data_IF_626386223842
#
_entry.id   IF_626386223842
#
_cell.length_a   1.000
_cell.length_b   1.000
_cell.length_c   1.000
_cell.angle_alpha   90.00
_cell.angle_beta   90.00
_cell.angle_gamma   90.00
#
_symmetry.space_group_name_H-M   'P 1'
#
loop_
_entity.id
_entity.type
_entity.pdbx_description
1 polymer ?
#
# COMPACT_ATOMS: atom_id res chain seq x y z
N UNK A 1 12.00 -15.87 16.93
CA UNK A 1 12.05 -15.61 15.23
C UNK A 1 12.47 -14.57 15.14
N UNK A 2 13.36 -13.83 14.10
CA UNK A 2 14.48 -12.79 14.05
C UNK A 2 12.93 -11.72 13.86
N UNK A 3 13.78 -10.75 14.32
CA UNK A 3 12.42 -9.71 15.40
C UNK A 3 12.93 -8.69 13.63
N UNK A 4 11.50 -8.27 13.42
CA UNK A 4 11.37 -7.45 12.02
C UNK A 4 12.50 -6.73 11.58
N UNK A 5 13.08 -5.90 12.61
CA UNK A 5 14.07 -4.99 12.23
C UNK A 5 15.23 -5.45 11.94
N UNK A 6 15.54 -6.74 12.35
CA UNK A 6 16.42 -7.88 11.36
C UNK A 6 16.35 -8.27 10.06
N UNK A 7 15.36 -8.31 9.74
CA UNK A 7 14.66 -8.87 8.80
C UNK A 7 15.10 -7.30 7.37
N UNK A 8 14.83 -6.64 8.01
CA UNK A 8 14.45 -4.80 7.04
C UNK A 8 16.26 -4.54 7.02
N UNK A 9 16.83 -5.16 7.92
CA UNK A 9 18.42 -4.74 7.77
C UNK A 9 19.16 -5.73 7.19
N UNK A 10 18.65 -6.74 7.06
CA UNK A 10 18.92 -7.87 5.89
C UNK A 10 18.92 -7.68 4.83
N UNK A 11 17.48 -7.04 4.01
CA UNK A 11 17.06 -6.86 2.75
C UNK A 11 18.04 -5.09 2.44
N UNK A 12 18.27 -4.60 3.38
CA UNK A 12 18.80 -3.31 3.00
C UNK A 12 20.18 -3.27 2.47
N UNK A 13 20.60 -4.60 3.11
CA UNK A 13 22.00 -4.86 2.94
C UNK A 13 22.37 -5.23 1.58
N UNK A 14 21.54 -6.19 1.61
CA UNK A 14 21.64 -7.28 0.33
C UNK A 14 21.19 -6.58 -0.70
N UNK A 15 19.78 -5.64 -0.83
CA UNK A 15 19.81 -4.80 -1.96
C UNK A 15 21.00 -4.13 -2.82
N UNK A 16 20.50 -4.15 -3.82
CA UNK A 16 21.08 -2.75 -4.89
C UNK A 16 20.12 -1.84 -4.96
N UNK A 17 19.33 -1.78 -5.14
CA UNK A 17 17.77 -0.69 -5.06
C UNK A 17 16.95 -1.35 -4.47
N UNK A 18 16.55 -0.01 -3.15
CA UNK A 18 15.15 -0.29 -2.62
C UNK A 18 13.88 0.27 -3.12
N UNK A 19 12.98 -0.46 -2.97
CA UNK A 19 11.28 0.05 -3.10
C UNK A 19 10.48 -0.02 -2.10
N UNK A 20 10.38 1.37 -1.37
CA UNK A 20 9.17 1.27 -0.34
C UNK A 20 8.02 1.79 -0.86
N UNK A 21 7.10 0.45 -0.77
CA UNK A 21 5.75 0.54 -1.32
C UNK A 21 5.23 1.14 0.20
N UNK A 22 4.26 1.90 -0.31
CA UNK A 22 3.39 3.35 0.51
C UNK A 22 1.76 3.12 -0.29
N UNK A 23 0.72 3.12 0.46
CA UNK A 23 -0.51 2.89 -0.05
C UNK A 23 -0.68 4.35 -0.08
N UNK A 24 -1.31 4.83 -1.77
CA UNK A 24 -1.40 6.24 -1.85
C UNK A 24 -2.70 6.91 -1.07
N UNK A 25 -3.36 6.05 -0.37
CA UNK A 25 -4.45 6.60 0.07
C UNK A 25 -4.22 7.18 1.26
N UNK A 26 -2.87 6.50 1.96
CA UNK A 26 -2.29 7.01 3.39
C UNK A 26 -0.73 7.12 3.14
N UNK A 27 -0.75 8.00 2.47
CA UNK A 27 0.73 8.31 2.24
C UNK A 27 1.77 8.70 3.54
N UNK A 28 1.06 8.26 4.35
CA UNK A 28 2.06 9.38 5.94
C UNK A 28 2.02 7.95 7.14
N UNK A 29 0.58 7.60 6.80
CA UNK A 29 0.46 6.15 7.97
C UNK A 29 1.35 5.07 7.28
N UNK A 30 1.55 5.00 6.00
CA UNK A 30 2.52 3.95 5.52
C UNK A 30 3.79 3.69 5.19
N UNK A 31 4.34 5.05 5.32
CA UNK A 31 5.86 5.82 5.42
C UNK A 31 6.77 5.13 6.92
N UNK A 32 7.79 4.62 6.68
CA UNK A 32 8.24 4.09 8.03
C UNK A 32 9.88 5.00 7.93
N UNK A 33 9.66 6.12 8.85
CA UNK A 33 11.02 6.87 8.64
C UNK A 33 11.74 6.89 9.53
N UNK A 34 12.15 5.57 10.32
CA UNK A 34 13.54 5.19 10.51
C UNK A 34 13.80 4.12 9.28
N UNK A 35 13.19 3.29 8.74
CA UNK A 35 13.91 2.92 7.64
C UNK A 35 14.28 3.64 6.59
N UNK A 36 13.02 4.49 6.40
CA UNK A 36 14.10 5.69 5.62
C UNK A 36 15.46 6.42 6.00
N UNK A 37 15.59 6.53 6.85
CA UNK A 37 16.88 7.12 7.28
C UNK A 37 17.84 6.04 7.15
N UNK A 38 17.79 5.22 8.00
CA UNK A 38 18.29 3.67 7.77
C UNK A 38 19.19 3.49 6.71
N UNK A 39 18.06 3.45 5.12
CA UNK A 39 18.06 3.26 3.90
C UNK A 39 19.69 4.70 3.25
N UNK A 40 18.90 6.17 3.87
CA UNK A 40 19.60 7.19 3.15
C UNK A 40 21.11 6.72 4.46
N UNK A 41 21.23 6.52 5.58
CA UNK A 41 22.59 6.80 6.16
C UNK A 41 23.14 5.70 5.55
N UNK A 42 22.91 4.33 4.77
CA UNK A 42 23.87 3.41 4.16
C UNK A 42 23.90 3.70 2.45
N UNK A 43 23.45 5.28 1.75
CA UNK A 43 23.75 5.59 0.90
C UNK A 43 23.21 4.66 -0.51
N UNK A 44 22.04 3.61 0.18
CA UNK A 44 21.40 2.94 -1.00
C UNK A 44 20.59 3.76 -1.56
N UNK A 45 20.62 3.47 -3.07
CA UNK A 45 19.49 3.92 -3.89
C UNK A 45 17.97 3.46 -3.57
N UNK A 46 16.96 4.15 -3.59
CA UNK A 46 15.89 3.97 -3.30
C UNK A 46 14.95 5.01 -3.80
N UNK A 47 13.42 4.34 -4.19
CA UNK A 47 12.62 4.82 -4.74
C UNK A 47 11.07 4.45 -4.51
N UNK A 48 10.14 5.99 -3.66
CA UNK A 48 9.13 5.65 -3.18
C UNK A 48 8.28 5.15 -4.23
N UNK A 49 7.29 4.49 -3.78
CA UNK A 49 6.56 3.57 -4.89
C UNK A 49 4.89 3.95 -4.22
N UNK A 50 3.94 4.97 -4.61
CA UNK A 50 3.09 5.29 -4.47
C UNK A 50 1.65 4.29 -5.05
N UNK A 51 2.10 3.08 -4.27
CA UNK A 51 1.24 2.47 -5.47
C UNK A 51 -0.50 2.31 -4.79
N UNK A 52 -1.72 1.40 -5.42
CA UNK A 52 -3.27 1.58 -5.30
C UNK A 52 -3.29 3.71 -5.91
N UNK A 53 -2.49 3.79 -6.77
CA UNK A 53 -3.26 5.11 -7.40
C UNK A 53 -4.13 5.50 -8.12
N UNK A 54 -4.79 4.31 -8.54
CA UNK A 54 -6.41 4.44 -9.11
C UNK A 54 -7.10 4.92 -8.02
N UNK A 55 -6.60 4.53 -6.81
CA UNK A 55 -7.83 5.23 -5.08
C UNK A 55 -7.47 6.63 -5.60
N UNK A 56 -6.82 7.73 -6.08
CA UNK A 56 -6.45 8.41 -5.42
C UNK A 56 -6.61 9.83 -6.64
N UNK A 57 -7.10 10.94 -6.33
CA UNK A 57 -7.35 11.77 -7.20
C UNK A 57 -6.00 12.32 -8.04
N UNK A 58 -6.08 12.47 -9.27
CA UNK A 58 -4.47 12.61 -9.77
C UNK A 58 -4.30 14.46 -8.83
N UNK A 59 -4.93 15.49 -8.31
CA UNK A 59 -4.16 16.15 -7.80
C UNK A 59 -3.60 16.22 -6.58
N UNK A 60 -4.40 15.23 -5.57
CA UNK A 60 -3.85 14.73 -4.56
C UNK A 60 -2.76 13.95 -4.59
N UNK A 61 -2.43 13.16 -5.45
CA UNK A 61 -1.24 12.20 -6.25
C UNK A 61 0.26 13.29 -6.23
N UNK A 62 0.00 14.45 -7.12
CA UNK A 62 0.68 15.50 -7.39
C UNK A 62 0.81 16.01 -6.04
N UNK A 63 0.40 16.58 -5.40
CA UNK A 63 0.49 16.94 -3.98
C UNK A 63 1.45 16.17 -2.88
N UNK A 64 0.78 14.74 -3.41
CA UNK A 64 1.79 13.94 -1.85
C UNK A 64 3.29 13.81 -2.51
N UNK A 65 3.42 13.79 -3.82
CA UNK A 65 4.41 13.20 -4.65
C UNK A 65 5.20 15.10 -4.36
N UNK A 66 5.19 15.86 -4.18
CA UNK A 66 6.09 17.08 -4.13
C UNK A 66 6.97 16.62 -2.89
N UNK A 67 6.10 16.76 -1.41
CA UNK A 67 7.52 16.52 -0.63
C UNK A 67 8.20 14.88 -0.52
N UNK A 68 7.62 13.80 -1.07
CA UNK A 68 8.26 12.72 -1.20
C UNK A 68 9.58 12.79 -2.21
N UNK A 69 9.43 13.69 -3.29
CA UNK A 69 10.17 13.79 -4.07
C UNK A 69 11.69 14.37 -3.88
N UNK A 70 11.84 15.09 -2.71
CA UNK A 70 12.97 15.56 -1.85
C UNK A 70 13.61 14.54 -1.49
N UNK A 71 13.10 13.06 -0.86
CA UNK A 71 14.10 11.95 -0.25
C UNK A 71 14.26 11.41 -0.99
N UNK A 72 13.04 11.04 -1.89
CA UNK A 72 13.80 9.96 -3.15
C UNK A 72 12.63 9.78 -4.43
N UNK A 73 13.67 9.19 -5.65
CA UNK A 73 12.15 9.44 -6.95
C UNK A 73 11.05 8.42 -6.46
N UNK A 74 9.92 9.04 -7.02
CA UNK A 74 8.63 8.65 -6.77
C UNK A 74 8.11 8.42 -7.97
N UNK A 75 7.74 6.87 -7.83
CA UNK A 75 6.73 6.68 -8.75
C UNK A 75 5.43 6.01 -8.30
N UNK A 76 4.30 6.55 -9.55
CA UNK A 76 3.07 5.98 -9.36
C UNK A 76 2.88 4.90 -9.75
N UNK A 77 2.06 3.67 -9.40
CA UNK A 77 1.65 2.32 -9.60
C UNK A 77 0.18 2.06 -9.31
N UNK A 78 -0.34 1.45 -10.32
CA UNK A 78 -1.65 0.70 -10.00
C UNK A 78 -1.79 -0.55 -10.57
N UNK A 79 -1.62 -1.21 -9.59
CA UNK A 79 -1.32 -2.69 -10.28
C UNK A 79 -3.07 -3.37 -11.20
N UNK A 80 -4.31 -2.60 -10.52
CA UNK A 80 -5.71 -2.51 -11.35
C UNK A 80 -5.63 -2.14 -12.46
N UNK A 81 -5.15 -0.89 -12.90
CA UNK A 81 -5.28 -0.44 -14.03
C UNK A 81 -3.75 -0.96 -15.03
N UNK A 82 -2.87 -1.49 -14.47
CA UNK A 82 -2.09 -2.12 -14.64
C UNK A 82 -0.55 -0.90 -15.40
N UNK A 83 -0.22 0.19 -14.66
CA UNK A 83 0.04 1.83 -14.79
C UNK A 83 0.82 1.71 -14.07
N UNK A 84 2.00 2.31 -14.69
CA UNK A 84 3.36 2.88 -13.69
C UNK A 84 4.23 2.15 -13.97
N UNK A 85 4.18 0.76 -14.45
CA UNK A 85 5.14 -0.63 -14.17
C UNK A 85 6.62 -0.52 -14.64
N UNK A 86 6.77 0.05 -16.01
CA UNK A 86 7.10 -0.04 -16.86
C UNK A 86 7.97 1.50 -16.68
N UNK A 87 7.23 2.55 -15.90
CA UNK A 87 8.17 3.36 -15.53
C UNK A 87 9.20 3.31 -14.41
N UNK A 88 8.37 2.66 -13.02
CA UNK A 88 9.49 1.81 -12.09
C UNK A 88 10.22 1.24 -12.55
N UNK A 89 10.59 0.02 -13.38
CA UNK A 89 11.38 -0.42 -14.57
C UNK A 89 12.45 0.35 -14.94
N UNK A 90 12.16 1.47 -15.35
CA UNK A 90 13.63 2.49 -15.82
C UNK A 90 14.05 3.02 -14.64
N UNK A 91 12.92 3.43 -13.78
CA UNK A 91 13.48 4.07 -12.38
C UNK A 91 14.34 2.99 -11.75
N UNK A 92 14.13 1.97 -11.93
CA UNK A 92 14.94 0.92 -11.16
C UNK A 92 16.90 0.63 -11.93
N UNK A 93 16.38 0.72 -12.78
CA UNK A 93 17.51 0.58 -13.66
C UNK A 93 18.56 1.80 -13.86
N UNK A 94 17.55 2.85 -13.48
CA UNK A 94 18.42 4.13 -13.29
C UNK A 94 19.29 4.61 -12.31
N UNK A 95 18.43 3.87 -11.21
CA UNK A 95 19.10 3.88 -9.42
C UNK A 95 20.02 3.53 -9.69
N UNK A 96 20.19 2.25 -10.30
CA UNK A 96 21.58 1.19 -10.31
C UNK A 96 22.35 1.93 -11.08
N UNK A 97 22.33 2.12 -12.34
CA UNK A 97 23.50 2.69 -12.91
C UNK A 97 24.66 3.84 -12.33
N UNK A 98 23.81 4.46 -11.09
CA UNK A 98 24.17 5.63 -10.54
C UNK A 98 25.96 4.90 -9.86
N UNK A 99 25.67 3.53 -9.57
CA UNK A 99 26.63 2.89 -8.57
C UNK A 99 27.46 2.09 -9.67
N UNK A 100 28.84 2.66 -9.82
CA UNK A 100 29.51 2.19 -11.11
C UNK A 100 29.89 0.63 -10.89
N UNK A 101 30.13 0.06 -9.85
CA UNK A 101 29.95 -1.55 -9.11
C UNK A 101 28.89 -2.25 -9.70
N UNK A 102 27.55 -1.50 -9.88
CA UNK A 102 26.21 -2.75 -10.35
C UNK A 102 26.30 -2.69 -12.28
N UNK A 103 26.89 -1.63 -13.23
CA UNK A 103 27.44 -1.70 -14.45
C UNK A 103 27.36 -2.96 -14.97
N UNK A 104 26.25 -3.71 -15.87
CA UNK A 104 26.40 -4.96 -16.46
C UNK A 104 26.03 -5.80 -15.60
N UNK A 105 25.58 -5.84 -14.37
CA UNK A 105 25.24 -7.33 -13.39
C UNK A 105 23.74 -7.07 -13.38
N UNK A 106 23.36 -8.57 -12.52
CA UNK A 106 21.93 -8.18 -11.92
C UNK A 106 21.68 -7.08 -11.11
N UNK A 107 20.56 -6.39 -11.11
CA UNK A 107 20.29 -5.89 -9.97
C UNK A 107 19.32 -6.58 -9.19
N UNK A 108 19.74 -6.22 -7.57
CA UNK A 108 18.85 -7.04 -6.45
C UNK A 108 18.01 -6.35 -5.77
N UNK A 109 17.15 -6.50 -6.06
CA UNK A 109 15.62 -5.33 -5.85
C UNK A 109 15.02 -5.77 -4.63
N UNK A 110 15.78 -4.43 -3.24
CA UNK A 110 15.01 -5.26 -2.34
C UNK A 110 13.45 -4.24 -1.70
N UNK A 111 12.34 -5.25 -1.64
CA UNK A 111 11.01 -4.73 -1.24
C UNK A 111 10.45 -4.49 -0.12
N UNK A 112 10.28 -3.04 0.54
CA UNK A 112 9.69 -2.71 1.41
C UNK A 112 8.51 -2.22 1.68
N UNK A 113 8.29 -1.97 3.03
CA UNK A 113 6.43 -1.28 3.29
C UNK A 113 5.39 -2.14 4.12
N UNK A 114 4.40 -2.33 5.04
CA UNK A 114 3.75 -2.33 5.05
C UNK A 114 3.20 -3.67 4.68
N UNK A 115 2.42 -4.57 5.62
CA UNK A 115 1.45 -5.60 5.09
C UNK A 115 0.40 -4.99 4.09
N UNK A 116 -0.11 -5.40 3.35
CA UNK A 116 -1.17 -4.88 2.42
C UNK A 116 -1.52 -3.53 1.45
N UNK A 117 0.18 -3.09 1.61
CA UNK A 117 0.16 -1.89 0.41
C UNK A 117 0.44 -1.78 -0.74
N UNK A 118 0.46 -3.88 -1.23
CA UNK A 118 0.68 -4.01 -2.40
C UNK A 118 1.79 -4.63 -2.99
N UNK A 119 3.17 -4.57 -2.05
CA UNK A 119 4.28 -5.07 -2.35
C UNK A 119 4.27 -6.17 -3.45
N UNK A 120 3.17 -7.08 -3.12
CA UNK A 120 3.68 -8.38 -3.98
C UNK A 120 3.00 -8.07 -5.89
N UNK A 121 1.86 -7.51 -5.70
CA UNK A 121 1.29 -7.03 -6.75
C UNK A 121 2.27 -5.48 -7.66
N UNK A 122 2.81 -4.84 -6.89
CA UNK A 122 4.19 -4.38 -7.65
C UNK A 122 5.21 -4.76 -8.34
N UNK A 123 5.75 -6.20 -7.40
CA UNK A 123 6.62 -6.76 -7.99
C UNK A 123 6.31 -8.06 -8.83
N UNK A 124 5.03 -8.22 -9.04
CA UNK A 124 4.25 -9.31 -9.98
C UNK A 124 4.18 -8.31 -11.48
N UNK A 125 3.64 -7.00 -11.10
CA UNK A 125 2.95 -5.97 -12.09
C UNK A 125 4.69 -5.74 -13.08
N UNK A 126 6.01 -5.37 -12.19
CA UNK A 126 7.36 -5.26 -12.67
C UNK A 126 7.85 -6.75 -13.57
N UNK A 127 7.14 -7.90 -13.14
CA UNK A 127 7.95 -9.22 -13.36
C UNK A 127 6.71 -9.71 -15.19
N UNK A 128 5.37 -8.94 -15.19
CA UNK A 128 4.62 -9.00 -15.98
C UNK A 128 4.07 -11.04 -15.76
N UNK A 129 3.16 -11.38 -15.95
CA UNK A 129 2.19 -12.57 -16.63
C UNK A 129 3.14 -13.61 -16.17
N UNK A 130 4.28 -13.92 -16.55
CA UNK A 130 5.07 -15.08 -17.24
C UNK A 130 6.11 -15.72 -16.98
N UNK A 131 6.70 -14.72 -15.85
CA UNK A 131 8.26 -15.21 -15.67
C UNK A 131 8.52 -14.81 -13.78
N UNK A 132 7.33 -15.19 -13.15
CA UNK A 132 7.63 -15.78 -12.16
C UNK A 132 8.52 -17.21 -11.56
N UNK A 133 9.27 -17.90 -12.24
CA UNK A 133 10.39 -18.44 -11.84
C UNK A 133 11.07 -18.49 -10.98
N UNK A 134 11.25 -19.19 -9.91
CA UNK A 134 12.21 -19.03 -8.67
C UNK A 134 13.42 -19.75 -9.38
N UNK A 135 14.40 -18.11 -9.61
CA UNK A 135 15.80 -18.37 -9.83
C UNK A 135 16.77 -18.30 -8.84
N UNK A 136 17.81 -20.15 -9.21
CA UNK A 136 18.96 -19.81 -7.56
C UNK A 136 19.79 -18.71 -9.08
N UNK A 137 19.87 -18.06 -8.36
CA UNK A 137 21.25 -17.01 -7.99
C UNK A 137 22.54 -18.01 -7.80
N UNK A 138 23.62 -17.75 -9.07
CA UNK A 138 25.09 -18.43 -8.84
C UNK A 138 25.76 -17.64 -7.49
N UNK A 139 25.62 -18.05 -6.52
CA UNK A 139 27.01 -17.67 -5.42
C UNK A 139 26.11 -17.42 -4.08
N UNK A 140 24.76 -17.56 -3.92
CA UNK A 140 23.99 -16.50 -2.75
C UNK A 140 23.13 -18.12 -2.04
N UNK A 141 23.26 -17.70 -0.65
CA UNK A 141 22.22 -18.75 0.07
C UNK A 141 20.91 -19.23 -0.23
N UNK A 142 20.62 -20.56 -0.33
CA UNK A 142 19.50 -20.90 -0.10
C UNK A 142 18.11 -21.22 0.53
N UNK A 143 18.17 -19.90 1.39
CA UNK A 143 16.82 -19.03 1.85
C UNK A 143 15.99 -17.85 1.71
N UNK A 144 16.76 -17.34 0.77
CA UNK A 144 15.93 -16.13 -0.02
C UNK A 144 15.39 -16.34 -1.22
N UNK A 145 13.96 -16.39 -1.60
CA UNK A 145 13.47 -16.69 -3.03
C UNK A 145 13.56 -15.49 -3.49
N UNK A 146 14.24 -15.53 -5.03
CA UNK A 146 14.36 -14.52 -6.03
C UNK A 146 13.50 -14.64 -6.90
N UNK A 147 12.99 -13.30 -7.28
CA UNK A 147 11.78 -13.19 -8.57
C UNK A 147 12.22 -12.31 -9.62
N UNK A 148 12.58 -13.07 -10.95
CA UNK A 148 13.41 -12.70 -11.84
C UNK A 148 12.28 -11.91 -12.41
N UNK A 149 12.26 -10.58 -12.57
CA UNK A 149 11.77 -9.72 -13.15
C UNK A 149 12.12 -9.44 -15.24
N UNK A 150 13.24 -10.34 -15.21
CA UNK A 150 13.85 -9.95 -16.43
C UNK A 150 14.32 -9.05 -17.25
N UNK A 151 15.43 -8.50 -17.65
CA UNK A 151 16.06 -6.96 -18.04
C UNK A 151 17.06 -7.35 -16.76
N UNK A 152 17.43 -7.74 -16.55
CA UNK A 152 18.75 -7.89 -15.09
C UNK A 152 17.75 -7.84 -14.07
N UNK A 153 16.77 -7.67 -13.62
CA UNK A 153 15.92 -7.00 -12.87
C UNK A 153 15.68 -8.07 -11.53
N UNK A 154 16.21 -8.26 -10.61
CA UNK A 154 15.95 -9.64 -9.47
C UNK A 154 15.09 -8.97 -8.66
N UNK A 155 14.09 -9.60 -7.38
CA UNK A 155 13.14 -8.60 -6.27
C UNK A 155 13.71 -10.23 -5.32
N UNK A 156 14.59 -9.40 -4.26
CA UNK A 156 14.03 -9.90 -3.09
C UNK A 156 12.82 -10.34 -2.13
N UNK A 157 12.45 -11.86 -2.30
CA UNK A 157 11.45 -12.05 -1.57
C UNK A 157 10.91 -12.24 -0.40
N UNK A 158 10.22 -10.84 0.36
CA UNK A 158 10.56 -10.70 1.58
C UNK A 158 8.93 -10.66 1.61
N UNK A 159 8.60 -11.50 2.66
CA UNK A 159 7.07 -11.23 3.36
C UNK A 159 7.03 -9.91 4.01
N UNK A 160 6.12 -9.53 4.09
CA UNK A 160 5.20 -8.43 4.34
C UNK A 160 6.13 -7.55 5.95
N UNK A 161 7.42 -7.09 5.28
CA UNK A 161 7.95 -5.80 5.85
C UNK A 161 7.96 -6.02 7.01
N UNK A 162 7.19 -4.62 7.34
CA UNK A 162 7.02 -3.93 8.38
C UNK A 162 5.60 -4.11 9.28
N UNK A 163 5.96 -4.65 10.72
CA UNK A 163 4.91 -4.96 11.79
C UNK A 163 3.83 -4.06 11.99
N UNK A 164 2.88 -4.17 12.01
CA UNK A 164 2.03 -3.22 13.15
C UNK A 164 1.64 -3.77 14.26
N UNK A 165 2.02 -2.45 15.46
CA UNK A 165 1.24 -2.66 16.67
C UNK A 165 -0.05 -3.49 16.65
N UNK A 166 0.06 -4.66 17.45
CA UNK A 166 -1.46 -5.22 17.76
C UNK A 166 -2.19 -4.53 18.36
N UNK A 167 -1.87 -2.33 18.63
CA UNK A 167 -3.11 -2.33 19.37
C UNK A 167 -3.13 -1.10 18.33
N UNK A 168 -3.22 -1.08 17.12
CA UNK A 168 -3.13 0.11 15.68
C UNK A 168 -4.50 -1.46 14.63
N UNK A 169 -4.95 -1.38 15.50
CA UNK A 169 -6.38 -2.08 15.10
C UNK A 169 -7.31 -1.45 13.94
N UNK A 170 -7.10 0.09 14.22
CA UNK A 170 -7.69 1.32 13.07
C UNK A 170 -6.73 1.08 11.80
N UNK A 171 -5.73 1.07 11.76
CA UNK A 171 -4.73 1.15 10.42
C UNK A 171 -4.91 0.10 10.12
N UNK A 172 -4.91 -1.25 10.68
CA UNK A 172 -5.28 -2.55 10.51
C UNK A 172 -6.39 -2.84 9.46
N UNK A 173 -7.72 -1.74 9.94
CA UNK A 173 -8.65 -2.03 9.39
C UNK A 173 -8.74 -1.09 8.17
N UNK A 174 -8.27 -0.05 8.20
CA UNK A 174 -8.26 0.86 6.65
C UNK A 174 -7.07 0.18 5.30
N UNK A 175 -6.35 -1.05 6.30
CA UNK A 175 -5.24 -1.34 5.16
C UNK A 175 -5.67 -2.63 4.58
N UNK A 176 -6.42 -3.51 5.36
CA UNK A 176 -6.98 -4.61 5.07
C UNK A 176 -6.71 -5.85 5.57
N UNK A 177 -5.86 -5.25 6.47
CA UNK A 177 -4.74 -6.33 6.81
C UNK A 177 -6.01 -7.50 7.64
N UNK A 178 -7.17 -7.04 8.83
CA UNK A 178 -7.49 -7.35 9.35
C UNK A 178 -8.85 -7.18 8.76
N UNK A 179 -9.90 -8.55 8.56
CA UNK A 179 -11.03 -8.28 7.79
C UNK A 179 -11.91 -8.13 8.92
N UNK A 180 -13.14 -7.23 8.23
CA UNK A 180 -13.72 -5.66 8.63
C UNK A 180 -14.64 -7.43 10.17
N UNK A 181 -14.78 -8.51 9.60
CA UNK A 181 -15.57 -9.27 10.87
C UNK A 181 -14.74 -9.23 11.98
N UNK A 182 -13.46 -9.35 12.31
CA UNK A 182 -12.62 -10.07 12.90
C UNK A 182 -12.10 -8.53 13.61
N UNK A 183 -12.24 -7.14 13.14
CA UNK A 183 -12.38 -6.04 13.99
C UNK A 183 -13.09 -6.22 14.93
N UNK A 184 -12.34 -5.57 16.14
CA UNK A 184 -12.82 -4.87 17.57
C UNK A 184 -13.69 -4.10 17.89
N UNK A 185 -13.38 -3.10 17.07
CA UNK A 185 -14.21 -1.59 16.74
C UNK A 185 -14.11 -1.03 15.27
N UNK A 186 -15.30 -1.99 14.70
CA UNK A 186 -16.33 -1.85 13.33
C UNK A 186 -16.04 -0.65 13.15
N UNK A 187 -17.06 0.06 14.01
CA UNK A 187 -17.91 1.01 14.55
C UNK A 187 -16.64 2.30 13.89
N UNK A 188 -15.39 2.46 15.00
CA UNK A 188 -14.75 3.35 14.80
C UNK A 188 -14.05 3.55 13.25
N UNK A 189 -13.57 2.00 12.86
CA UNK A 189 -13.08 2.05 11.57
C UNK A 189 -13.74 2.28 10.55
N UNK A 190 -15.19 2.15 10.51
CA UNK A 190 -15.98 2.70 9.61
C UNK A 190 -16.06 4.35 9.74
N UNK A 191 -16.30 4.85 11.37
CA UNK A 191 -16.01 6.23 10.93
C UNK A 191 -15.40 7.20 10.26
N UNK A 192 -14.17 6.74 10.53
CA UNK A 192 -12.80 7.02 10.32
C UNK A 192 -12.84 7.32 8.20
N UNK A 193 -13.26 5.75 7.76
CA UNK A 193 -13.53 5.91 6.41
C UNK A 193 -14.49 6.67 6.44
N UNK A 194 -15.59 7.28 6.64
CA UNK A 194 -16.31 7.62 6.09
C UNK A 194 -16.04 9.33 6.39
N UNK A 195 -15.48 9.65 7.59
CA UNK A 195 -14.84 11.03 7.65
C UNK A 195 -13.21 11.47 6.39
N UNK A 196 -13.04 10.57 6.05
CA UNK A 196 -12.20 10.65 4.86
C UNK A 196 -12.84 11.22 3.49
N UNK A 197 -13.77 10.39 3.71
CA UNK A 197 -14.31 10.14 2.05
C UNK A 197 -14.98 11.79 2.63
N UNK A 198 -15.92 12.16 3.31
CA UNK A 198 -16.22 13.63 3.35
C UNK A 198 -14.97 14.28 3.10
N UNK A 199 -14.38 14.24 3.82
CA UNK A 199 -13.04 15.83 3.84
C UNK A 199 -12.52 15.70 2.26
N UNK A 200 -12.85 14.59 1.91
CA UNK A 200 -11.59 14.17 0.04
C UNK A 200 -12.38 13.88 -1.10
N UNK A 201 -13.61 13.06 -0.80
CA UNK A 201 -14.83 12.56 -1.77
C UNK A 201 -16.10 12.36 -1.33
N UNK A 202 -16.64 13.38 -1.32
CA UNK A 202 -18.16 13.37 -0.80
C UNK A 202 -18.95 11.95 -1.76
N UNK A 203 -18.58 12.68 -3.05
CA UNK A 203 -19.68 12.52 -4.08
C UNK A 203 -19.52 11.12 -4.76
N UNK A 204 -18.47 10.68 -4.21
CA UNK A 204 -18.26 8.88 -4.48
C UNK A 204 -18.98 8.03 -3.31
N UNK A 205 -19.44 8.81 -2.25
CA UNK A 205 -19.56 8.30 -1.33
C UNK A 205 -21.56 8.37 -1.15
N UNK A 206 -21.59 9.82 -1.59
CA UNK A 206 -23.31 9.72 -2.11
C UNK A 206 -23.79 8.63 -3.26
N UNK A 207 -23.02 9.06 -4.39
CA UNK A 207 -23.35 7.96 -5.57
C UNK A 207 -23.13 6.45 -5.12
N UNK A 208 -21.99 5.85 -4.66
CA UNK A 208 -22.45 4.63 -4.50
C UNK A 208 -23.21 4.11 -3.51
N UNK A 209 -23.66 4.79 -2.44
CA UNK A 209 -24.61 4.26 -1.44
C UNK A 209 -26.12 4.42 -1.73
N UNK A 210 -26.40 5.29 -2.65
CA UNK A 210 -27.28 6.08 -3.53
C UNK A 210 -28.07 7.28 -2.01
N UNK A 211 -27.49 8.27 -1.34
CA UNK A 211 -27.06 8.83 -0.11
C UNK A 211 -27.01 10.09 -0.36
N UNK A 212 -27.80 11.49 0.07
CA UNK A 212 -27.49 12.80 0.10
C UNK A 212 -27.03 13.18 1.42
N UNK A 213 -25.56 13.75 1.39
CA UNK A 213 -24.96 14.01 2.20
C UNK A 213 -24.60 15.50 1.91
N UNK A 214 -25.39 16.72 3.07
CA UNK A 214 -25.37 17.58 3.50
C UNK A 214 -24.26 18.05 4.35
N UNK A 215 -24.34 17.92 5.52
CA UNK A 215 -23.45 18.72 6.70
C UNK A 215 -23.31 17.27 8.05
N UNK A 216 -24.06 16.30 7.57
CA UNK A 216 -24.02 15.30 8.88
C UNK A 216 -22.22 14.74 9.12
N UNK A 217 -22.77 14.54 10.27
CA UNK A 217 -21.52 13.86 10.88
C UNK A 217 -21.14 12.63 10.50
N UNK A 218 -19.85 12.09 10.23
CA UNK A 218 -19.54 10.80 10.26
C UNK A 218 -20.66 9.64 10.49
N UNK A 219 -21.46 9.49 12.08
CA UNK A 219 -22.11 8.98 12.27
C UNK A 219 -23.21 8.99 11.91
N UNK A 220 -24.09 10.13 11.42
CA UNK A 220 -24.85 10.07 10.93
C UNK A 220 -25.36 9.48 9.47
N UNK A 221 -24.17 9.78 8.94
CA UNK A 221 -24.12 9.01 7.44
C UNK A 221 -23.56 7.62 7.45
N UNK A 222 -22.94 6.59 8.70
CA UNK A 222 -23.40 5.72 9.02
C UNK A 222 -24.87 4.98 9.01
N UNK A 223 -25.70 6.16 9.47
CA UNK A 223 -27.05 5.74 9.76
C UNK A 223 -27.67 6.01 8.26
N UNK A 224 -27.35 6.78 7.46
CA UNK A 224 -28.14 7.17 6.43
C UNK A 224 -27.80 6.01 5.43
N UNK A 225 -26.59 5.28 5.17
CA UNK A 225 -25.81 4.37 4.47
C UNK A 225 -26.75 2.84 4.88
N UNK A 226 -27.36 2.82 6.51
CA UNK A 226 -28.02 1.29 6.97
C UNK A 226 -29.09 1.62 6.82
N UNK A 227 -29.77 2.33 6.17
CA UNK A 227 -31.07 2.92 6.74
C UNK A 227 -31.20 2.82 4.91
N UNK A 228 -30.29 3.12 4.01
CA UNK A 228 -30.28 2.59 2.46
C UNK A 228 -29.83 1.52 2.21
N UNK A 229 -29.34 1.00 2.88
CA UNK A 229 -28.97 -0.86 2.70
C UNK A 229 -29.96 -1.41 3.32
N UNK A 230 -30.70 -1.18 4.03
CA UNK A 230 -32.45 -2.00 4.85
C UNK A 230 -31.43 -2.82 5.67
N UNK A 231 -30.79 -2.67 6.30
CA UNK A 231 -29.87 -2.89 7.12
C UNK A 231 -30.60 -2.59 8.67
N UNK A 232 -31.65 -3.35 9.40
CA UNK A 232 -32.49 -2.77 10.34
C UNK A 232 -32.43 -3.89 11.40
N UNK A 233 -32.58 -3.53 12.43
CA UNK A 233 -32.68 -4.89 13.35
C UNK A 233 -34.29 -4.54 13.75
N UNK A 234 -34.38 -5.13 14.98
CA UNK A 234 -36.17 -4.82 15.93
C UNK A 234 -36.57 -3.37 16.29
N UNK A 235 -37.63 -2.83 16.14
CA UNK A 235 -38.39 -1.52 16.23
C UNK A 235 -37.51 -0.42 14.99
N UNK A 236 -36.70 -1.11 14.02
CA UNK A 236 -36.33 -0.37 12.60
C UNK A 236 -34.85 0.54 13.17
N UNK A 237 -34.24 0.07 14.52
CA UNK A 237 -32.97 0.81 14.62
C UNK A 237 -32.23 0.49 13.21
N UNK A 238 -30.89 1.19 12.93
CA UNK A 238 -29.98 0.49 12.16
C UNK A 238 -29.17 -0.36 12.99
N UNK A 239 -28.82 -1.50 12.30
CA UNK A 239 -27.45 -2.74 12.06
C UNK A 239 -26.36 -1.97 11.77
N UNK A 240 -25.76 -0.85 12.97
CA UNK A 240 -24.63 -0.09 12.91
C UNK A 240 -23.18 -1.27 12.70
N UNK A 241 -23.46 -1.99 13.06
CA UNK A 241 -22.39 -3.56 13.20
C UNK A 241 -22.55 -3.80 11.71
N UNK A 242 -23.06 -4.34 11.47
CA UNK A 242 -23.44 -4.66 9.76
C UNK A 242 -23.14 -3.82 9.19
N UNK A 243 -23.46 -2.19 9.13
CA UNK A 243 -23.38 -1.28 7.76
C UNK A 243 -21.83 -0.83 8.02
N UNK A 244 -21.23 -0.86 9.40
CA UNK A 244 -19.83 -0.65 9.88
C UNK A 244 -19.17 -1.49 8.80
N UNK A 245 -19.03 -3.10 8.80
CA UNK A 245 -18.74 -4.17 8.15
C UNK A 245 -18.78 -3.92 6.56
N UNK A 246 -19.91 -3.52 6.14
CA UNK A 246 -20.16 -3.33 4.75
C UNK A 246 -19.46 -2.05 4.36
N UNK A 247 -19.35 -1.33 4.60
CA UNK A 247 -18.38 0.18 4.78
C UNK A 247 -16.98 -0.11 4.62
N UNK A 248 -16.12 -1.08 5.39
CA UNK A 248 -14.90 -1.21 5.74
C UNK A 248 -15.22 -2.43 4.12
N UNK A 249 -15.59 -3.22 4.37
CA UNK A 249 -15.01 -4.36 3.16
C UNK A 249 -15.28 -3.57 1.73
N UNK A 250 -15.77 -2.47 1.13
CA UNK A 250 -16.15 -1.58 -0.28
C UNK A 250 -14.75 -0.49 -0.19
N UNK A 251 -14.59 -0.32 1.20
CA UNK A 251 -13.54 0.55 1.21
C UNK A 251 -12.02 -0.46 0.77
N UNK A 252 -11.60 -1.57 1.53
CA UNK A 252 -10.87 -2.10 1.68
C UNK A 252 -11.02 -2.85 -0.09
N UNK A 253 -12.04 -2.99 -0.89
CA UNK A 253 -12.05 -3.51 -1.91
C UNK A 253 -11.87 -3.19 -3.10
N UNK A 254 -11.60 -1.08 -2.67
CA UNK A 254 -11.52 -0.51 -3.60
C UNK A 254 -12.40 0.65 -4.48
N UNK A 255 -13.44 0.01 -3.52
CA UNK A 255 -14.59 0.77 -4.79
C UNK A 255 -14.80 2.11 -4.45
N UNK A 256 -14.35 2.43 -2.53
CA UNK A 256 -14.33 3.79 -2.34
C UNK A 256 -13.34 4.61 -3.18
N UNK A 257 -13.27 5.78 -4.22
CA UNK A 257 -12.50 6.45 -4.33
C UNK A 257 -12.02 7.24 -3.71
N UNK A 258 -10.49 8.06 -3.11
CA UNK A 258 -10.71 9.48 -2.17
C UNK A 258 -9.75 10.62 -3.37
#
# INVERSE_FOLDING_TARGET
MASYKALVKDVIKKADVLLEVIDARFPEETRNSEVEREIIRLNKPFIIVLNKSDLVSREKLEKTKAPLSKIAPVVFVSSKDRSGTTMLRHQILASAAVKADIKGQDVLVGTLGYPNVGKSSVINGVTGRHRASTSPISGHTKGVQHVDAGSRIMFIDTPGVIPFDEKDEYLQGLLGIKDATHLKDKIGVALEIIEKMLAENKTVLESFYSVMIKDETSYDVLELIGKQCNFLQKKGEVDETRTATRIINDWQNGLLLI
#
